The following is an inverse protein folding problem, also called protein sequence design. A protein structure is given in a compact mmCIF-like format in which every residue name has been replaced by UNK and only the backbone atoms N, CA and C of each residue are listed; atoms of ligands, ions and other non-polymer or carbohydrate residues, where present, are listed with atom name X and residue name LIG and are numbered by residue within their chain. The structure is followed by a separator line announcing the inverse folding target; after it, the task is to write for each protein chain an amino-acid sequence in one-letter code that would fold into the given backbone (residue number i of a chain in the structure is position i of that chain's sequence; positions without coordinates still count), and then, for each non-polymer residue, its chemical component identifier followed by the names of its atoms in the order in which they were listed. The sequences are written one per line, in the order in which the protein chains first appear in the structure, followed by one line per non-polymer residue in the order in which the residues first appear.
data_IF_401635949106
#
_entry.id   IF_401635949106
#
_cell.length_a   1.000
_cell.length_b   1.000
_cell.length_c   1.000
_cell.angle_alpha   90.00
_cell.angle_beta   90.00
_cell.angle_gamma   90.00
#
_symmetry.space_group_name_H-M   'P 1'
#
loop_
_entity.id
_entity.type
_entity.pdbx_description
1 polymer ?
#
# COMPACT_ATOMS: atom_id res chain seq x y z
N UNK A 1 27.21 -1.21 5.42
CA UNK A 1 27.26 -1.44 7.05
C UNK A 1 25.80 -0.86 7.28
N UNK A 2 25.27 -1.81 7.24
CA UNK A 2 23.53 -1.36 8.36
C UNK A 2 23.66 -1.36 9.35
N UNK A 3 23.90 -0.35 10.25
CA UNK A 3 23.79 -0.38 12.05
C UNK A 3 24.38 0.68 12.39
N UNK A 4 24.28 1.84 11.68
CA UNK A 4 24.74 3.23 12.07
C UNK A 4 23.44 3.34 13.59
N UNK A 5 24.12 3.23 14.57
CA UNK A 5 23.00 3.73 16.01
C UNK A 5 22.52 5.18 15.68
N UNK A 6 23.44 6.27 15.27
CA UNK A 6 22.13 7.44 14.62
C UNK A 6 21.41 7.23 13.44
N UNK A 7 21.67 6.27 12.85
CA UNK A 7 20.71 5.48 11.79
C UNK A 7 19.03 5.32 12.57
N UNK A 8 19.35 4.34 13.23
CA UNK A 8 18.47 4.08 14.31
C UNK A 8 17.57 5.32 15.10
N UNK A 9 18.64 6.07 16.19
CA UNK A 9 18.03 6.98 17.03
C UNK A 9 17.14 8.15 15.60
N UNK A 10 17.55 8.52 14.15
CA UNK A 10 17.34 9.02 13.70
C UNK A 10 15.77 8.36 13.21
N UNK A 11 15.29 7.29 13.23
CA UNK A 11 14.17 6.47 13.18
C UNK A 11 13.35 6.71 14.02
N UNK A 12 13.79 6.20 15.26
CA UNK A 12 12.65 6.72 16.37
C UNK A 12 12.38 7.55 16.36
N UNK A 13 12.49 9.19 15.69
CA UNK A 13 12.85 10.38 16.07
C UNK A 13 11.49 10.33 14.50
N UNK A 14 11.61 10.28 13.99
CA UNK A 14 11.49 10.46 12.55
C UNK A 14 10.91 8.88 11.43
N UNK A 15 10.21 8.30 11.80
CA UNK A 15 10.10 7.09 11.14
C UNK A 15 9.79 7.26 9.52
N UNK A 16 10.83 6.07 8.67
CA UNK A 16 10.06 6.28 7.08
C UNK A 16 9.38 6.12 6.96
N UNK A 17 9.41 6.77 5.76
CA UNK A 17 7.04 6.99 5.05
C UNK A 17 7.56 5.45 4.67
N UNK A 18 6.03 4.65 5.35
CA UNK A 18 5.48 3.90 4.57
C UNK A 18 4.45 3.64 4.32
N UNK A 19 4.70 3.12 2.53
CA UNK A 19 3.43 3.14 1.59
C UNK A 19 1.99 2.38 2.37
N UNK A 20 2.36 1.16 2.66
CA UNK A 20 1.20 0.33 3.55
C UNK A 20 0.26 1.54 4.18
N UNK A 21 1.37 1.71 5.34
CA UNK A 21 0.69 2.97 6.34
C UNK A 21 -0.01 3.85 5.30
N UNK A 22 0.40 4.90 4.67
CA UNK A 22 0.02 6.10 3.80
C UNK A 22 -0.73 5.58 3.36
N UNK A 23 -0.83 4.61 2.74
CA UNK A 23 -2.35 3.91 1.76
C UNK A 23 -3.29 3.45 2.34
N UNK A 24 -3.41 3.38 3.66
CA UNK A 24 -4.74 2.93 5.06
C UNK A 24 -4.94 4.24 5.23
N UNK A 25 -4.37 5.16 5.68
CA UNK A 25 -4.50 6.24 6.31
C UNK A 25 -5.67 7.15 5.10
N UNK A 26 -5.22 7.31 3.75
CA UNK A 26 -5.97 7.59 2.80
C UNK A 26 -7.26 6.98 3.01
N UNK A 27 -7.43 5.67 3.01
CA UNK A 27 -7.97 4.42 2.88
C UNK A 27 -9.42 5.07 4.10
N UNK A 28 -8.84 4.93 5.32
CA UNK A 28 -9.50 5.33 6.36
C UNK A 28 -10.45 6.26 6.69
N UNK A 29 -9.78 7.68 5.78
CA UNK A 29 -10.27 8.89 5.77
C UNK A 29 -11.47 9.12 4.60
N UNK A 30 -11.50 8.30 3.67
CA UNK A 30 -12.32 8.53 2.14
C UNK A 30 -12.95 7.45 2.03
N UNK A 31 -13.15 6.12 2.75
CA UNK A 31 -13.76 4.98 2.62
C UNK A 31 -14.71 4.99 2.89
N UNK A 32 -15.85 4.29 3.03
CA UNK A 32 -17.07 3.79 3.61
C UNK A 32 -16.74 2.35 3.89
N UNK A 33 -17.00 1.84 5.06
CA UNK A 33 -17.13 0.99 5.87
C UNK A 33 -17.45 -0.46 5.11
N UNK A 34 -17.09 -1.19 5.04
CA UNK A 34 -17.18 -2.94 4.00
C UNK A 34 -16.97 -1.83 2.36
N UNK A 35 -16.56 -1.00 2.36
CA UNK A 35 -15.94 -0.88 0.57
C UNK A 35 -15.04 -1.85 0.02
N UNK A 36 -14.64 -2.52 -1.07
CA UNK A 36 -14.39 -3.02 -1.60
C UNK A 36 -12.96 -2.61 -2.01
N UNK A 37 -11.66 -3.32 -1.26
CA UNK A 37 -10.34 -3.20 -2.02
C UNK A 37 -9.35 -4.40 -2.88
N UNK A 38 -8.82 -3.92 -3.47
CA UNK A 38 -7.83 -4.96 -3.98
C UNK A 38 -6.38 -4.95 -3.15
N UNK A 39 -5.77 -5.75 -3.05
CA UNK A 39 -4.35 -5.19 -2.70
C UNK A 39 -3.88 -6.30 -3.04
N UNK A 40 -2.11 -5.79 -3.08
CA UNK A 40 -1.62 -6.96 -3.62
C UNK A 40 -0.04 -6.84 -2.60
N UNK A 41 -0.36 -5.85 -1.82
CA UNK A 41 0.41 -5.29 -0.62
C UNK A 41 0.06 -7.08 0.41
N UNK A 42 0.58 -7.50 1.49
CA UNK A 42 0.17 -8.59 2.57
C UNK A 42 -1.05 -7.71 2.86
N UNK A 43 -2.12 -8.32 2.85
CA UNK A 43 -3.58 -8.01 3.04
C UNK A 43 -4.04 -7.61 4.33
N UNK A 44 -3.67 -8.10 5.18
CA UNK A 44 -3.88 -8.22 7.06
C UNK A 44 -3.51 -6.64 6.96
N UNK A 45 -2.66 -6.46 6.62
CA UNK A 45 -2.14 -4.76 6.72
C UNK A 45 -3.29 -3.90 6.66
N UNK A 46 -4.20 -4.33 5.46
CA UNK A 46 -5.49 -3.42 5.02
C UNK A 46 -6.40 -4.28 5.83
N UNK A 47 -6.74 -5.23 6.31
CA UNK A 47 -7.95 -5.49 6.88
C UNK A 47 -7.83 -5.02 8.42
N UNK A 48 -7.14 -5.18 9.06
CA UNK A 48 -7.12 -5.13 10.29
C UNK A 48 -7.01 -3.16 11.03
N UNK A 49 -6.41 -2.58 9.99
CA UNK A 49 -6.31 -1.06 9.69
C UNK A 49 -6.89 0.14 9.25
N UNK A 50 -7.91 -0.80 7.91
CA UNK A 50 -8.90 0.20 7.47
C UNK A 50 -10.05 -0.82 7.81
N UNK A 51 -11.49 0.14 7.31
CA UNK A 51 -12.76 0.02 7.81
C UNK A 51 -13.46 -1.11 6.35
N UNK A 52 -12.18 -1.69 5.51
CA UNK A 52 -12.53 -1.90 4.06
C UNK A 52 -12.69 -3.72 4.53
N UNK A 53 -13.28 -3.86 2.69
CA UNK A 53 -13.16 -5.60 2.95
C UNK A 53 -12.05 -5.62 1.73
N UNK A 54 -11.50 -6.03 2.19
CA UNK A 54 -10.68 -6.55 1.30
C UNK A 54 -10.48 -7.83 0.51
N UNK A 55 -9.54 -7.96 -0.87
CA UNK A 55 -9.64 -8.92 -1.82
C UNK A 55 -7.77 -8.95 -2.39
N UNK A 56 -7.41 -10.01 -2.12
CA UNK A 56 -5.85 -10.13 -2.60
C UNK A 56 -4.98 -10.25 -1.94
N UNK A 57 -3.68 -10.33 -1.61
CA UNK A 57 -2.84 -10.72 -0.85
C UNK A 57 -2.16 -12.35 -0.86
N UNK A 58 -3.44 -13.13 -0.88
CA UNK A 58 -3.32 -14.12 -0.83
C UNK A 58 -4.34 -14.84 0.16
N UNK A 59 -5.01 -14.18 0.91
CA UNK A 59 -5.65 -14.54 2.37
C UNK A 59 -7.32 -13.91 1.81
N UNK A 60 -7.79 -12.72 0.99
CA UNK A 60 -8.91 -12.50 0.21
C UNK A 60 -9.42 -13.02 -0.14
N UNK A 61 -10.89 -12.62 0.49
CA UNK A 61 -12.64 -13.73 -0.19
C UNK A 61 -12.54 -13.82 -1.24
N UNK A 62 -12.54 -14.96 -1.97
CA UNK A 62 -13.31 -15.54 -3.58
C UNK A 62 -14.29 -16.06 -3.44
N UNK A 63 -14.95 -15.58 -5.34
CA UNK A 63 -14.39 -15.05 -6.16
C UNK A 63 -14.61 -13.49 -5.47
N UNK A 64 -13.69 -12.87 -6.95
CA UNK A 64 -13.17 -11.42 -6.47
C UNK A 64 -14.62 -10.79 -7.64
N UNK A 65 -15.62 -10.08 -7.50
CA UNK A 65 -16.37 -9.58 -8.21
C UNK A 65 -15.96 -8.07 -8.27
N UNK A 66 -15.38 -7.83 -9.23
CA UNK A 66 -14.06 -6.55 -9.72
C UNK A 66 -15.48 -5.53 -10.20
N UNK A 67 -16.58 -5.54 -10.28
CA UNK A 67 -17.58 -4.93 -10.29
C UNK A 67 -17.93 -4.00 -9.09
N UNK A 68 -17.62 -4.50 -8.10
CA UNK A 68 -17.72 -4.05 -6.59
C UNK A 68 -16.46 -3.22 -6.28
N UNK A 69 -15.59 -3.48 -6.80
CA UNK A 69 -14.09 -2.64 -6.61
C UNK A 69 -14.27 -1.24 -6.61
N UNK A 70 -13.79 -0.77 -5.48
CA UNK A 70 -13.82 1.24 -5.33
C UNK A 70 -12.36 1.22 -4.98
N UNK A 71 -10.89 0.37 -4.90
CA UNK A 71 -10.10 0.85 -4.32
C UNK A 71 -9.17 -0.40 -5.10
N UNK A 72 -8.06 0.04 -5.74
CA UNK A 72 -6.63 -0.90 -5.53
C UNK A 72 -5.03 -0.15 -5.04
N UNK A 73 -5.39 -1.33 -4.08
CA UNK A 73 -3.57 -0.94 -3.95
C UNK A 73 -2.42 -2.24 -4.39
N UNK A 74 -1.74 -1.38 -5.89
CA UNK A 74 -0.42 -2.56 -6.03
C UNK A 74 0.61 -1.83 -5.77
N UNK A 75 1.45 -2.85 -5.25
CA UNK A 75 2.28 -2.96 -4.65
C UNK A 75 3.86 -2.59 -5.67
N UNK A 76 3.67 -2.69 -7.20
CA UNK A 76 4.65 -2.41 -7.64
C UNK A 76 3.69 -2.29 -9.27
N UNK A 77 3.70 -1.09 -9.78
CA UNK A 77 2.92 -0.84 -11.25
C UNK A 77 3.09 -1.86 -11.93
N UNK A 78 4.34 -2.42 -12.62
CA UNK A 78 4.27 -4.07 -13.21
C UNK A 78 3.70 -5.14 -12.75
N UNK A 79 2.72 -5.34 -11.32
CA UNK A 79 1.60 -6.09 -11.46
C UNK A 79 0.54 -6.06 -11.77
N UNK A 80 0.02 -4.56 -11.93
CA UNK A 80 -1.33 -4.41 -12.94
C UNK A 80 -1.61 -5.16 -14.44
N UNK A 81 -0.55 -5.34 -15.10
CA UNK A 81 -0.72 -6.53 -16.22
C UNK A 81 -1.15 -7.41 -16.02
N UNK A 82 -1.03 -8.06 -14.44
CA UNK A 82 -1.06 -9.23 -14.13
C UNK A 82 -2.65 -9.38 -13.79
N UNK A 83 -3.62 -8.44 -13.60
CA UNK A 83 -4.64 -8.53 -12.92
C UNK A 83 -5.92 -8.03 -14.19
N UNK A 84 -7.04 -8.56 -13.84
CA UNK A 84 -8.35 -8.56 -15.52
C UNK A 84 -9.04 -7.54 -14.71
N UNK A 85 -8.44 -6.15 -14.24
CA UNK A 85 -8.99 -4.94 -13.93
C UNK A 85 -9.30 -3.86 -15.39
N UNK A 86 -10.31 -3.47 -15.55
CA UNK A 86 -10.78 -1.91 -16.24
C UNK A 86 -9.50 -0.98 -15.39
N UNK A 87 -8.17 -0.57 -16.09
CA UNK A 87 -7.88 0.46 -15.38
C UNK A 87 -8.15 1.76 -15.75
N UNK A 88 -9.15 1.71 -16.98
CA UNK A 88 -9.76 3.43 -16.74
C UNK A 88 -10.37 3.67 -16.17
N UNK A 89 -11.53 2.50 -15.47
CA UNK A 89 -12.23 2.97 -14.34
C UNK A 89 -11.89 3.45 -13.14
N UNK A 90 -10.67 3.80 -13.03
CA UNK A 90 -9.76 4.14 -11.73
C UNK A 90 -8.54 5.36 -12.08
N UNK A 91 -8.77 6.35 -11.09
CA UNK A 91 -8.10 7.30 -10.70
C UNK A 91 -6.94 6.94 -9.71
N UNK A 92 -5.24 7.48 -10.26
CA UNK A 92 -4.23 7.34 -9.22
C UNK A 92 -4.40 8.38 -8.20
N UNK A 93 -4.13 8.21 -6.69
CA UNK A 93 -4.09 8.75 -6.09
C UNK A 93 -2.56 8.35 -5.27
N UNK A 94 -1.88 9.48 -5.54
CA UNK A 94 -0.39 9.94 -4.80
C UNK A 94 -0.10 9.90 -3.75
N UNK A 95 0.65 9.00 -3.11
CA UNK A 95 1.02 8.77 -1.67
C UNK A 95 1.99 10.03 -1.18
N UNK A 96 1.94 10.32 0.33
CA UNK A 96 2.69 10.92 0.80
C UNK A 96 3.82 9.73 1.47
N UNK A 97 4.29 8.88 0.52
CA UNK A 97 5.16 8.11 1.06
C UNK A 97 6.12 7.41 -0.02
N UNK A 98 7.17 6.90 -0.44
CA UNK A 98 8.15 6.26 -1.20
C UNK A 98 7.40 4.69 -1.76
N UNK A 99 7.45 4.81 -3.03
CA UNK A 99 7.29 3.43 -3.57
C UNK A 99 7.96 2.38 -3.26
N UNK A 100 7.51 1.43 -2.39
CA UNK A 100 8.40 -0.10 -2.26
C UNK A 100 7.78 -0.68 -2.16
N UNK A 101 8.26 -2.08 -2.91
CA UNK A 101 6.82 -2.70 -2.88
C UNK A 101 6.74 -4.11 -1.67
N UNK A 102 7.94 -3.68 -0.26
CA UNK A 102 7.88 -4.71 0.71
C UNK A 102 7.65 -4.03 1.48
N UNK A 103 7.57 -2.40 1.39
CA UNK A 103 7.43 -1.26 2.63
C UNK A 103 8.56 -0.91 3.15
N UNK A 104 8.43 -0.98 4.80
CA UNK A 104 9.70 -1.01 5.41
C UNK A 104 10.06 -2.23 6.55
N UNK A 105 10.37 -3.57 5.84
CA UNK A 105 10.31 -4.72 6.60
C UNK A 105 11.52 -4.60 7.71
N UNK A 106 11.30 -5.37 8.89
CA UNK A 106 12.64 -5.26 9.63
C UNK A 106 13.61 -6.51 9.26
N UNK A 107 13.81 -7.38 8.39
CA UNK A 107 14.87 -7.95 7.50
C UNK A 107 15.64 -7.14 7.36
N UNK A 108 17.17 -7.32 7.96
CA UNK A 108 18.48 -6.33 7.49
C UNK A 108 18.45 -6.23 5.88
N UNK A 109 18.60 -7.23 5.28
CA UNK A 109 18.44 -6.82 3.86
C UNK A 109 17.35 -6.03 3.49
N UNK A 110 16.41 -5.76 3.84
CA UNK A 110 15.33 -4.90 3.07
C UNK A 110 14.82 -3.40 4.18
N UNK A 111 15.53 -3.26 5.11
CA UNK A 111 15.28 -2.36 6.19
C UNK A 111 15.69 -1.26 5.76
N UNK A 112 15.20 0.18 6.06
CA UNK A 112 15.24 1.46 5.47
C UNK A 112 14.89 2.01 6.96
N UNK A 113 16.30 3.12 7.39
CA UNK A 113 16.21 3.43 8.47
C UNK A 113 15.60 5.23 8.40
N UNK A 114 15.35 5.18 7.01
CA UNK A 114 15.34 6.91 6.44
C UNK A 114 14.46 6.31 5.27
N UNK A 115 13.16 7.59 5.03
CA UNK A 115 12.50 7.41 3.92
C UNK A 115 13.43 7.66 2.41
N UNK A 116 13.79 6.80 1.30
CA UNK A 116 14.51 7.36 0.67
C UNK A 116 14.19 8.37 -0.43
N UNK A 117 15.16 9.21 -1.00
CA UNK A 117 14.52 10.49 -1.38
C UNK A 117 14.17 10.82 -3.19
N UNK A 118 14.90 9.39 -3.60
CA UNK A 118 15.26 9.28 -5.26
C UNK A 118 14.12 8.28 -5.35
N UNK A 119 13.43 7.61 -4.54
CA UNK A 119 12.21 6.87 -5.02
C UNK A 119 11.30 7.37 -5.21
N UNK A 120 10.33 7.07 -6.27
CA UNK A 120 9.00 7.63 -6.73
C UNK A 120 8.45 7.33 -5.92
N UNK A 121 6.93 8.22 -5.71
CA UNK A 121 5.92 8.54 -4.83
C UNK A 121 4.98 7.24 -4.86
N UNK A 122 4.47 6.36 -3.72
CA UNK A 122 3.82 5.18 -3.81
C UNK A 122 2.45 5.80 -4.42
N UNK A 123 1.78 4.77 -5.11
CA UNK A 123 0.04 5.25 -5.89
C UNK A 123 -0.59 4.01 -5.11
N UNK A 124 -1.94 4.61 -5.62
CA UNK A 124 -3.26 3.70 -5.18
C UNK A 124 -3.98 4.23 -6.24
N UNK A 125 -5.31 3.54 -5.76
CA UNK A 125 -6.34 3.51 -7.19
C UNK A 125 -7.59 3.87 -6.57
N UNK A 126 -7.94 4.81 -7.05
CA UNK A 126 -10.04 5.26 -6.58
C UNK A 126 -10.44 4.70 -7.61
N UNK A 127 -11.65 4.33 -7.81
CA UNK A 127 -12.07 4.46 -9.01
C UNK A 127 -13.29 5.56 -9.45
N UNK A 128 -13.30 6.02 -10.36
CA UNK A 128 -14.06 7.23 -11.14
C UNK A 128 -15.61 7.01 -10.35
N UNK A 129 -16.23 8.32 -10.00
CA UNK A 129 -18.02 8.14 -9.67
C UNK A 129 -18.52 7.54 -10.97
#
# INVERSE_FOLDING_TARGET
MKTDLADFASELRRPPGDPVLAAAGVMTQETRPGELAFVTYPDLSFVFHTPLAVVGGGQGRRPVRMDLLRWIVVRDEAEKSSFPVDWGLFEPVTLEAPSHPWGNRPDPGLHVFRTPRDAPAAVIYRRRS
#
